data_IF_274388159863
#
_entry.id   IF_274388159863
#
_cell.length_a   1.000
_cell.length_b   1.000
_cell.length_c   1.000
_cell.angle_alpha   90.00
_cell.angle_beta   90.00
_cell.angle_gamma   90.00
#
_symmetry.space_group_name_H-M   'P 1'
#
loop_
_entity.id
_entity.type
_entity.pdbx_description
1 polymer ?
#
# COMPACT_ATOMS: atom_id res chain seq x y z
N UNK A 1 -9.84 3.87 -28.46
CA UNK A 1 -10.38 4.14 -26.77
C UNK A 1 -9.70 6.36 -26.72
N UNK A 2 -10.43 7.38 -26.39
CA UNK A 2 -9.75 8.47 -26.49
C UNK A 2 -8.91 8.19 -24.72
N UNK A 3 -8.31 9.88 -24.44
CA UNK A 3 -7.58 9.44 -23.50
C UNK A 3 -8.35 9.48 -22.66
N UNK A 4 -9.60 9.62 -22.09
CA UNK A 4 -10.41 9.93 -21.64
C UNK A 4 -11.21 8.84 -20.63
N UNK A 5 -11.13 7.73 -21.80
CA UNK A 5 -11.51 6.35 -21.20
C UNK A 5 -10.28 5.21 -20.62
N UNK A 6 -9.21 5.41 -21.10
CA UNK A 6 -8.02 5.44 -20.61
C UNK A 6 -7.45 6.05 -18.88
N UNK A 7 -8.09 7.00 -18.41
CA UNK A 7 -8.08 7.66 -17.36
C UNK A 7 -8.90 7.28 -16.47
N UNK A 8 -10.19 6.91 -16.67
CA UNK A 8 -11.31 5.90 -16.29
C UNK A 8 -10.95 4.39 -15.68
N UNK A 9 -9.69 4.04 -16.69
CA UNK A 9 -9.14 2.71 -16.23
C UNK A 9 -8.36 2.90 -15.30
N UNK A 10 -7.54 4.00 -15.30
CA UNK A 10 -6.56 4.43 -14.23
C UNK A 10 -6.87 4.14 -12.53
N UNK A 11 -7.02 3.39 -12.08
CA UNK A 11 -7.46 3.01 -10.47
C UNK A 11 -5.77 3.92 -9.82
N UNK A 12 -5.04 4.46 -10.64
CA UNK A 12 -3.69 4.85 -9.72
C UNK A 12 -3.96 6.57 -9.55
N UNK A 13 -5.32 6.82 -9.67
CA UNK A 13 -5.42 8.18 -9.88
C UNK A 13 -7.18 8.71 -8.59
N UNK A 14 -6.54 9.25 -7.60
CA UNK A 14 -5.99 9.40 -6.88
C UNK A 14 -5.40 7.86 -6.80
N UNK A 15 -4.10 7.21 -6.23
CA UNK A 15 -3.49 6.40 -5.52
C UNK A 15 -4.42 5.71 -4.81
N UNK A 16 -5.16 4.27 -4.48
CA UNK A 16 -5.73 3.77 -3.16
C UNK A 16 -4.92 3.56 -2.06
N UNK A 17 -5.29 4.67 -1.21
CA UNK A 17 -4.35 4.43 0.36
C UNK A 17 -4.98 2.99 1.08
N UNK A 18 -4.14 2.00 0.88
CA UNK A 18 -4.43 0.43 1.56
C UNK A 18 -4.50 0.47 3.00
N UNK A 19 -3.51 1.83 3.43
CA UNK A 19 -3.51 1.37 4.56
C UNK A 19 -4.76 1.83 5.26
N UNK A 20 -5.32 3.08 5.06
CA UNK A 20 -6.83 3.41 5.51
C UNK A 20 -7.82 2.19 5.53
N UNK A 21 -7.97 1.60 4.26
CA UNK A 21 -8.72 0.18 3.99
C UNK A 21 -8.49 -0.78 4.83
N UNK A 22 -6.98 -1.12 5.22
CA UNK A 22 -6.85 -2.10 5.67
C UNK A 22 -7.48 -2.45 7.93
N UNK A 23 -6.87 -0.37 7.54
CA UNK A 23 -7.57 -0.07 9.27
C UNK A 23 -9.27 -0.54 9.11
N UNK A 24 -9.76 0.26 8.18
CA UNK A 24 -11.22 -0.42 8.21
C UNK A 24 -11.74 -1.10 8.08
N UNK A 25 -11.15 -2.08 7.75
CA UNK A 25 -11.38 -3.98 8.23
C UNK A 25 -11.17 -4.29 9.56
N UNK A 26 -10.08 -3.42 10.24
CA UNK A 26 -9.79 -4.51 11.69
C UNK A 26 -8.54 -4.54 11.35
N UNK A 27 -7.83 -4.61 10.07
CA UNK A 27 -6.00 -5.53 9.82
C UNK A 27 -5.19 -3.53 10.49
N UNK A 28 -3.81 -4.10 11.03
CA UNK A 28 -3.10 -3.59 11.45
C UNK A 28 -2.47 -2.95 10.21
N UNK A 29 -2.06 -1.69 9.73
CA UNK A 29 -1.76 -1.80 8.53
C UNK A 29 0.11 -0.04 8.55
N UNK A 30 0.44 -0.49 8.01
CA UNK A 30 1.66 0.52 8.12
C UNK A 30 2.16 0.74 6.35
N UNK A 31 2.76 2.08 6.21
CA UNK A 31 3.40 2.05 4.99
C UNK A 31 4.59 2.75 4.80
N UNK A 32 5.80 1.63 3.87
CA UNK A 32 7.03 1.82 3.74
C UNK A 32 7.01 2.67 2.68
N UNK A 33 8.38 3.30 2.69
CA UNK A 33 9.25 4.55 1.52
C UNK A 33 10.36 3.93 1.14
N UNK A 34 10.86 2.80 1.56
CA UNK A 34 12.66 2.54 1.69
C UNK A 34 12.07 1.12 1.86
N UNK A 35 13.28 0.66 1.42
CA UNK A 35 13.13 -1.16 1.71
C UNK A 35 13.77 -1.46 2.77
N UNK A 36 14.51 -0.19 3.94
CA UNK A 36 15.34 -0.58 5.16
C UNK A 36 13.60 -0.58 5.73
N UNK A 37 12.79 0.90 5.67
CA UNK A 37 11.62 1.21 6.78
C UNK A 37 10.86 -0.32 6.41
N UNK A 38 10.39 -1.02 4.93
CA UNK A 38 9.95 -2.09 5.03
C UNK A 38 9.74 -3.64 5.65
N UNK A 39 11.76 -3.56 5.25
CA UNK A 39 12.34 -4.35 6.32
C UNK A 39 11.53 -4.51 7.67
N UNK A 40 11.78 -2.90 8.06
CA UNK A 40 11.66 -3.05 9.57
C UNK A 40 10.44 -3.13 10.39
N UNK A 41 8.78 -2.91 9.63
CA UNK A 41 7.95 -2.98 9.29
C UNK A 41 7.52 -4.34 9.21
N UNK A 42 8.02 -5.27 8.43
CA UNK A 42 7.87 -6.11 8.30
C UNK A 42 7.84 -6.85 9.39
N UNK A 43 9.03 -6.66 9.71
CA UNK A 43 9.56 -7.63 10.97
C UNK A 43 8.81 -7.13 12.50
N UNK A 44 8.24 -6.04 12.36
CA UNK A 44 7.05 -6.05 13.46
C UNK A 44 5.74 -6.53 13.24
N UNK A 45 5.10 -6.66 11.81
CA UNK A 45 4.57 -7.06 11.41
C UNK A 45 4.13 -8.47 11.66
N UNK A 46 5.51 -9.14 11.47
CA UNK A 46 5.34 -10.82 12.21
C UNK A 46 5.26 -11.24 13.12
N UNK A 47 6.25 -9.96 13.87
CA UNK A 47 5.75 -10.34 15.53
C UNK A 47 4.57 -10.11 16.18
N UNK A 48 3.54 -9.49 15.61
CA UNK A 48 2.55 -8.79 16.20
C UNK A 48 1.22 -10.12 15.63
N UNK A 49 0.41 -10.42 16.75
CA UNK A 49 -0.49 -11.44 16.31
C UNK A 49 -1.37 -10.67 15.46
N UNK A 50 -1.83 -11.50 14.58
CA UNK A 50 -3.21 -11.10 13.66
C UNK A 50 -2.98 -10.88 12.54
N UNK A 51 -3.72 -10.47 11.73
CA UNK A 51 -3.25 -9.96 10.36
C UNK A 51 -2.95 -8.43 10.42
N UNK A 52 -1.68 -8.66 9.64
CA UNK A 52 -0.98 -7.11 9.28
C UNK A 52 -0.70 -6.98 7.95
N UNK A 53 -1.03 -5.41 7.53
CA UNK A 53 -1.03 -4.94 6.38
C UNK A 53 0.30 -4.00 6.14
N UNK A 54 1.60 -4.50 5.45
CA UNK A 54 2.74 -3.35 5.28
C UNK A 54 2.07 -2.93 3.93
N UNK A 55 1.68 -1.72 3.42
CA UNK A 55 1.98 -1.19 1.92
C UNK A 55 3.38 -0.73 1.56
N UNK A 56 4.18 -1.56 0.69
CA UNK A 56 5.43 -0.46 -0.26
C UNK A 56 5.00 0.24 -1.04
N UNK A 57 5.97 1.32 -1.29
CA UNK A 57 5.33 2.74 -2.13
C UNK A 57 6.86 2.11 -3.18
N UNK A 58 6.69 1.66 -3.88
CA UNK A 58 7.78 1.56 -5.11
C UNK A 58 7.96 3.04 -6.10
N UNK A 59 9.46 2.85 -6.17
CA UNK A 59 9.37 4.12 -6.72
C UNK A 59 8.86 3.64 -8.33
N UNK A 60 8.73 4.80 -9.20
CA UNK A 60 8.70 4.42 -10.59
C UNK A 60 9.45 3.77 -11.30
N UNK A 61 8.43 2.36 -12.37
CA UNK A 61 9.65 1.60 -12.87
C UNK A 61 9.46 2.46 -14.18
N UNK A 62 10.91 2.43 -15.02
CA UNK A 62 11.20 3.08 -16.13
C UNK A 62 10.54 2.14 -17.44
#
# INVERSE_FOLDING_TARGET
>A
PGPRALEMLDLNRPGLDFVSLAQGMGVSASRATSAEEFGDKLEEALNTPGPNLVEAILPPSL
#
